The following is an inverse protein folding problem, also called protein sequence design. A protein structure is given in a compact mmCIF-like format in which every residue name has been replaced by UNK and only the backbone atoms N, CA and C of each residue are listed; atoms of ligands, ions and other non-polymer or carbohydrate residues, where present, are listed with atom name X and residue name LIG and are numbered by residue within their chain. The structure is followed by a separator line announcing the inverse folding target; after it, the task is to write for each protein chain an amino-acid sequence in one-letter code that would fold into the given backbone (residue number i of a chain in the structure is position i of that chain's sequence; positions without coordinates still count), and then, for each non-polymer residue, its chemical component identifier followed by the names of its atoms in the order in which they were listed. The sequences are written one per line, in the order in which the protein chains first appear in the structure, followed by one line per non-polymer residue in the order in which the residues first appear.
data_IF_638865900280
#
_entry.id   IF_638865900280
#
_cell.length_a   1.000
_cell.length_b   1.000
_cell.length_c   1.000
_cell.angle_alpha   90.00
_cell.angle_beta   90.00
_cell.angle_gamma   90.00
#
_symmetry.space_group_name_H-M   'P 1'
#
loop_
_entity.id
_entity.type
_entity.pdbx_description
1 polymer ?
#
# COMPACT_ATOMS: atom_id res chain seq x y z
N UNK A 1 13.17 26.80 7.34
CA UNK A 1 12.91 27.71 5.47
C UNK A 1 11.41 26.71 5.04
N UNK A 2 10.13 27.17 5.12
CA UNK A 2 9.12 26.64 4.19
C UNK A 2 9.16 26.78 2.49
N UNK A 3 9.86 25.80 1.94
CA UNK A 3 9.67 26.19 0.35
C UNK A 3 8.30 26.50 0.02
N UNK A 4 7.87 26.63 -1.04
CA UNK A 4 6.89 26.69 -1.63
C UNK A 4 6.89 25.56 -2.60
N UNK A 5 5.66 25.26 -3.66
CA UNK A 5 5.72 23.78 -4.37
C UNK A 5 6.57 24.27 -5.69
N UNK A 6 6.72 25.87 -5.88
CA UNK A 6 7.12 26.22 -7.35
C UNK A 6 9.00 26.37 -7.13
N UNK A 7 9.06 26.68 -5.95
CA UNK A 7 10.61 26.48 -5.47
C UNK A 7 10.84 24.87 -5.01
N UNK A 8 10.18 24.15 -4.78
CA UNK A 8 10.28 22.89 -4.93
C UNK A 8 10.65 22.14 -6.07
N UNK A 9 9.91 22.26 -7.30
CA UNK A 9 9.71 22.00 -8.64
C UNK A 9 11.21 22.15 -9.18
N UNK A 10 11.37 23.40 -8.83
CA UNK A 10 13.18 24.13 -9.53
C UNK A 10 14.09 22.93 -8.92
N UNK A 11 13.65 22.79 -7.56
CA UNK A 11 14.57 22.35 -6.58
C UNK A 11 15.26 20.95 -7.09
N UNK A 12 14.23 19.65 -7.42
CA UNK A 12 13.87 18.92 -7.87
C UNK A 12 13.43 18.55 -9.48
N UNK A 13 13.72 18.98 -10.33
CA UNK A 13 13.08 19.17 -11.70
C UNK A 13 12.20 17.80 -12.26
N UNK A 14 13.21 16.68 -12.09
CA UNK A 14 13.10 15.34 -12.67
C UNK A 14 11.88 14.59 -11.64
N UNK A 15 11.77 15.28 -10.51
CA UNK A 15 10.73 14.22 -9.88
C UNK A 15 9.48 14.84 -9.87
N UNK A 16 8.57 14.43 -9.81
CA UNK A 16 6.78 14.50 -9.77
C UNK A 16 6.47 15.36 -8.32
N UNK A 17 5.89 16.32 -8.53
CA UNK A 17 5.31 16.88 -7.60
C UNK A 17 4.08 17.38 -8.01
N UNK A 18 2.84 17.24 -7.39
CA UNK A 18 1.87 16.96 -7.24
C UNK A 18 1.19 17.79 -6.22
N UNK A 19 -0.04 18.83 -6.69
CA UNK A 19 -0.80 19.89 -5.31
C UNK A 19 -2.18 18.63 -4.75
N UNK A 20 -2.12 18.33 -3.43
CA UNK A 20 -3.01 17.42 -2.68
C UNK A 20 -4.35 18.43 -2.14
N UNK A 21 -5.21 18.97 -2.24
CA UNK A 21 -5.68 19.97 -1.63
C UNK A 21 -6.22 18.94 -0.63
N UNK A 22 -6.72 20.30 0.45
CA UNK A 22 -7.47 19.96 1.83
C UNK A 22 -8.57 18.98 1.31
N UNK A 23 -9.28 19.11 0.42
CA UNK A 23 -10.45 18.28 -0.25
C UNK A 23 -10.27 17.19 -0.34
N UNK A 24 -9.36 16.79 -1.15
CA UNK A 24 -8.65 15.63 -1.59
C UNK A 24 -8.70 14.63 -0.60
N UNK A 25 -8.00 15.18 0.50
CA UNK A 25 -7.72 14.66 1.79
C UNK A 25 -8.58 14.55 2.43
N UNK A 26 -9.88 15.29 2.58
CA UNK A 26 -11.05 14.95 3.12
C UNK A 26 -11.67 13.53 2.41
N UNK A 27 -11.88 14.14 1.14
CA UNK A 27 -12.55 12.57 0.61
C UNK A 27 -11.74 11.86 0.17
N UNK A 28 -10.76 11.74 0.68
CA UNK A 28 -9.98 10.47 0.61
C UNK A 28 -10.38 9.49 2.15
N UNK A 29 -9.76 10.93 3.40
CA UNK A 29 -10.40 10.16 4.59
C UNK A 29 -12.09 9.70 4.50
N UNK A 30 -12.94 10.19 4.72
CA UNK A 30 -14.32 9.90 4.14
C UNK A 30 -13.86 8.24 3.52
N UNK A 31 -13.15 7.90 2.47
CA UNK A 31 -13.49 7.31 1.92
C UNK A 31 -13.23 5.76 2.51
N UNK A 32 -11.90 5.59 3.53
CA UNK A 32 -11.28 4.78 4.21
C UNK A 32 -12.32 4.68 5.65
N UNK A 33 -12.89 5.69 6.32
CA UNK A 33 -13.62 6.03 7.62
C UNK A 33 -14.67 5.35 7.60
N UNK A 34 -15.46 4.67 6.78
CA UNK A 34 -16.61 4.07 6.64
C UNK A 34 -17.93 4.93 6.95
N UNK A 35 -18.56 4.71 5.31
CA UNK A 35 -19.66 5.60 4.90
C UNK A 35 -20.97 5.10 6.05
N UNK A 36 -21.60 5.85 6.52
CA UNK A 36 -22.78 5.29 7.30
C UNK A 36 -23.95 4.88 5.80
N UNK A 37 -23.93 3.68 6.05
CA UNK A 37 -25.60 3.58 5.68
C UNK A 37 -26.32 4.17 5.60
N UNK A 38 -27.44 3.90 5.30
CA UNK A 38 -28.99 4.61 5.39
C UNK A 38 -29.57 4.16 6.39
N UNK A 39 -29.00 3.28 7.76
CA UNK A 39 -29.44 3.14 8.47
C UNK A 39 -28.68 3.62 9.74
N UNK A 40 -27.33 4.09 9.81
CA UNK A 40 -26.84 4.52 11.01
C UNK A 40 -25.94 3.88 11.18
N UNK A 41 -25.46 2.80 11.12
CA UNK A 41 -24.58 1.71 11.38
C UNK A 41 -23.02 1.82 10.60
N UNK A 42 -22.14 2.32 11.30
CA UNK A 42 -21.12 2.42 10.66
C UNK A 42 -20.34 1.23 10.38
N UNK A 43 -19.84 0.80 9.37
CA UNK A 43 -19.58 -0.62 8.74
C UNK A 43 -17.72 0.05 8.67
N UNK A 44 -17.11 -0.34 9.52
CA UNK A 44 -15.48 -0.36 9.50
C UNK A 44 -14.91 -1.12 8.48
N UNK A 45 -13.84 -0.49 7.60
CA UNK A 45 -13.49 -1.30 6.52
C UNK A 45 -12.48 -1.86 6.96
N UNK A 46 -11.30 -1.55 7.89
CA UNK A 46 -10.28 -1.43 8.60
C UNK A 46 -9.99 -2.16 9.80
N UNK A 47 -8.97 -3.33 10.77
CA UNK A 47 -9.34 -3.19 11.88
C UNK A 47 -8.95 -2.67 12.90
N UNK A 48 -8.37 -1.38 12.51
CA UNK A 48 -7.56 -0.44 13.83
C UNK A 48 -6.96 0.53 12.63
N UNK A 49 -6.84 1.57 14.02
CA UNK A 49 -6.55 2.92 13.16
C UNK A 49 -4.84 2.67 12.59
N UNK A 50 -4.04 1.99 12.81
CA UNK A 50 -2.66 1.81 11.91
C UNK A 50 -3.14 1.62 10.51
N UNK A 51 -4.14 0.48 9.95
CA UNK A 51 -4.35 0.07 8.82
C UNK A 51 -5.44 1.11 8.41
N UNK A 52 -6.23 1.87 8.85
CA UNK A 52 -7.05 2.74 8.00
C UNK A 52 -5.88 3.96 8.06
N UNK A 53 -4.68 4.38 8.80
CA UNK A 53 -4.70 5.44 8.12
C UNK A 53 -2.75 4.94 6.94
N UNK A 54 -2.98 3.90 6.69
CA UNK A 54 -2.39 2.69 5.70
C UNK A 54 -3.19 3.32 4.32
N UNK A 55 -4.20 2.80 4.78
CA UNK A 55 -5.20 2.68 3.32
C UNK A 55 -5.52 4.36 2.82
N UNK A 56 -5.45 5.32 3.96
CA UNK A 56 -5.95 6.58 3.52
C UNK A 56 -4.37 7.24 2.61
N UNK A 57 -2.96 6.99 3.27
CA UNK A 57 -2.53 6.97 2.43
C UNK A 57 -2.06 6.50 1.19
N UNK A 58 -2.62 5.32 0.88
CA UNK A 58 -2.48 4.54 -0.39
C UNK A 58 -3.39 5.31 -1.28
N UNK A 59 -4.82 5.69 -0.69
CA UNK A 59 -6.15 6.25 -1.55
C UNK A 59 -5.71 7.16 -1.96
N UNK A 60 -5.07 8.45 -1.05
CA UNK A 60 -4.76 9.73 -1.67
C UNK A 60 -3.33 9.58 -2.77
N UNK A 61 -2.89 8.90 -2.27
CA UNK A 61 -1.62 8.37 -2.95
C UNK A 61 -1.62 7.67 -4.40
N UNK A 62 -2.87 7.10 -5.08
CA UNK A 62 -3.24 6.01 -6.01
C UNK A 62 -4.25 7.35 -6.91
N UNK A 63 -4.69 7.84 -5.95
CA UNK A 63 -5.50 9.22 -6.75
C UNK A 63 -5.39 10.37 -7.11
N UNK A 64 -4.16 10.86 -6.89
CA UNK A 64 -3.84 11.67 -7.15
C UNK A 64 -2.79 11.28 -8.18
N UNK A 65 -2.03 10.52 -8.24
CA UNK A 65 -1.42 9.88 -9.53
C UNK A 65 -2.00 9.32 -10.54
N UNK A 66 -3.45 8.70 -10.54
CA UNK A 66 -3.98 8.31 -11.90
C UNK A 66 -4.56 9.79 -12.29
N UNK A 67 -5.22 10.91 -11.46
CA UNK A 67 -5.36 12.02 -12.21
C UNK A 67 -4.44 12.68 -12.97
N UNK A 68 -2.91 12.44 -12.50
CA UNK A 68 -1.62 13.10 -13.33
C UNK A 68 -1.79 11.90 -14.41
N UNK A 69 -1.63 11.05 -14.61
CA UNK A 69 -1.80 10.06 -15.20
C UNK A 69 -2.87 10.10 -16.87
N UNK A 70 -3.85 10.60 -16.21
CA UNK A 70 -4.73 10.96 -16.76
C UNK A 70 -4.22 12.15 -17.78
N UNK A 71 -4.06 13.13 -17.49
CA UNK A 71 -3.76 14.48 -18.35
C UNK A 71 -2.83 14.27 -18.82
N UNK A 72 -1.62 13.49 -18.47
CA UNK A 72 -0.05 13.82 -19.29
C UNK A 72 -0.15 12.25 -20.03
N UNK A 73 -1.49 11.83 -20.31
CA UNK A 73 -1.17 10.43 -21.50
C UNK A 73 -2.55 10.48 -22.25
N UNK A 74 -2.73 9.63 -23.79
CA UNK A 74 -3.46 9.77 -24.32
C UNK A 74 -4.51 8.59 -23.84
N UNK A 75 -5.60 8.70 -23.54
CA UNK A 75 -6.46 7.37 -23.04
C UNK A 75 -6.33 6.16 -24.10
N UNK A 76 -5.75 6.09 -24.89
CA UNK A 76 -5.54 4.63 -25.87
C UNK A 76 -4.15 4.55 -25.70
N UNK A 77 -3.21 5.37 -25.06
CA UNK A 77 -2.06 4.34 -24.59
C UNK A 77 -2.00 3.67 -23.14
N UNK A 78 -2.94 4.57 -22.54
CA UNK A 78 -3.08 4.10 -20.93
C UNK A 78 -4.50 3.08 -20.56
N UNK A 79 -4.11 1.78 -20.91
CA UNK A 79 -4.94 0.80 -20.24
C UNK A 79 -4.44 0.81 -18.68
N UNK A 80 -4.81 1.89 -17.72
CA UNK A 80 -4.69 1.62 -16.77
C UNK A 80 -5.86 0.64 -15.86
N UNK A 81 -4.61 -0.59 -15.16
CA UNK A 81 -5.64 -1.57 -14.85
C UNK A 81 -5.12 -1.50 -13.07
N UNK A 82 -6.23 -0.82 -12.21
CA UNK A 82 -5.80 -1.05 -10.58
C UNK A 82 -6.75 -2.05 -10.50
N UNK A 83 -6.90 -2.27 -8.96
CA UNK A 83 -7.24 -3.04 -8.28
C UNK A 83 -7.75 -2.25 -6.56
N UNK A 84 -9.06 -1.74 -7.17
CA UNK A 84 -8.69 -1.55 -5.02
C UNK A 84 -9.10 -2.87 -4.41
N UNK A 85 -8.27 -3.27 -3.18
CA UNK A 85 -8.57 -4.19 -2.19
C UNK A 85 -8.17 -3.99 -0.99
N UNK A 86 -9.05 -3.42 -0.14
CA UNK A 86 -8.92 -3.07 1.42
C UNK A 86 -8.92 -4.09 2.18
N UNK A 87 -8.64 -5.48 1.43
CA UNK A 87 -7.93 -6.41 2.17
C UNK A 87 -6.17 -6.77 2.03
N UNK A 88 -5.77 -5.73 1.23
CA UNK A 88 -4.31 -6.11 0.70
C UNK A 88 -3.98 -4.83 1.98
N UNK A 89 -4.52 -3.16 1.25
CA UNK A 89 -4.06 -2.63 2.62
C UNK A 89 -4.30 -2.53 4.22
N UNK A 90 -5.24 -3.20 4.32
CA UNK A 90 -5.31 -3.93 6.06
C UNK A 90 -4.40 -4.24 6.79
N UNK A 91 -3.03 -4.55 5.60
CA UNK A 91 -1.95 -5.18 6.18
C UNK A 91 -1.03 -5.02 5.76
N UNK A 92 -0.66 -4.65 4.30
CA UNK A 92 0.21 -4.12 3.65
C UNK A 92 0.43 -3.02 2.68
N UNK A 93 1.28 -1.84 3.37
CA UNK A 93 1.50 -0.66 2.58
C UNK A 93 2.06 -0.76 1.23
N UNK A 94 1.29 -0.03 0.16
CA UNK A 94 1.48 0.36 -1.16
C UNK A 94 0.53 0.09 -1.46
N UNK A 95 0.57 0.23 -3.26
CA UNK A 95 -1.05 0.35 -4.20
C UNK A 95 0.38 -0.33 -5.60
N UNK A 96 -0.31 -1.61 -5.77
CA UNK A 96 0.32 -2.23 -7.11
C UNK A 96 -1.14 -1.40 -8.26
N UNK A 97 -0.44 -1.10 -9.82
CA UNK A 97 -1.39 -0.52 -10.51
C UNK A 97 -0.34 -1.43 -11.79
N UNK A 98 -1.12 -1.54 -12.99
CA UNK A 98 -0.85 -1.63 -14.05
C UNK A 98 -0.77 -0.67 -15.25
N UNK A 99 0.27 -0.39 -15.63
CA UNK A 99 0.18 1.28 -16.97
C UNK A 99 0.31 -0.08 -18.58
N UNK A 100 -0.54 0.04 -18.90
CA UNK A 100 -0.30 -1.05 -20.18
C UNK A 100 0.21 -2.78 -20.32
N UNK A 101 1.71 -2.80 -20.17
CA UNK A 101 2.19 -3.65 -19.50
C UNK A 101 3.26 -3.82 -18.42
N UNK A 102 3.42 -2.46 -18.25
CA UNK A 102 4.24 -2.31 -16.77
C UNK A 102 3.32 -1.92 -15.92
N UNK A 103 4.05 -2.96 -14.42
CA UNK A 103 3.39 -3.16 -13.73
C UNK A 103 3.99 -2.57 -12.48
N UNK A 104 3.42 -1.22 -11.56
CA UNK A 104 4.77 -0.71 -10.68
C UNK A 104 3.44 -0.44 -9.48
N UNK A 105 4.41 -0.01 -8.27
CA UNK A 105 4.09 -0.09 -7.09
C UNK A 105 4.56 0.89 -6.66
N UNK A 106 3.08 1.95 -5.88
CA UNK A 106 3.40 3.19 -5.29
C UNK A 106 3.55 2.82 -4.04
N UNK A 107 4.71 3.53 -3.25
CA UNK A 107 4.69 3.15 -1.89
C UNK A 107 5.12 4.35 -0.97
N UNK A 108 3.83 4.95 -0.46
CA UNK A 108 3.49 6.53 0.13
C UNK A 108 4.15 6.41 1.36
N UNK A 109 5.01 7.06 1.82
CA UNK A 109 5.63 7.58 2.77
C UNK A 109 5.19 8.95 3.82
N UNK A 110 4.51 9.14 4.83
CA UNK A 110 4.52 10.60 5.49
C UNK A 110 5.52 10.84 6.13
N UNK A 111 6.40 11.88 5.53
CA UNK A 111 7.87 12.34 6.25
C UNK A 111 8.27 13.78 5.55
N UNK A 112 8.42 14.78 6.36
CA UNK A 112 8.34 16.03 6.06
C UNK A 112 9.79 16.14 5.51
N UNK A 113 10.76 15.48 5.85
CA UNK A 113 12.35 15.13 4.94
C UNK A 113 12.34 13.73 4.32
N UNK A 114 12.16 13.56 3.11
CA UNK A 114 12.33 11.97 2.59
C UNK A 114 13.61 11.37 2.45
N UNK A 115 14.29 10.70 2.97
CA UNK A 115 15.72 10.54 3.38
C UNK A 115 15.73 8.94 2.81
N UNK A 116 14.43 8.14 3.08
CA UNK A 116 14.53 6.11 2.29
C UNK A 116 13.39 5.83 1.64
N UNK A 117 13.19 4.36 1.17
CA UNK A 117 11.72 4.42 1.65
C UNK A 117 12.22 2.56 1.89
N UNK A 118 10.53 2.39 2.63
CA UNK A 118 10.71 1.53 3.62
C UNK A 118 9.74 0.52 2.52
N UNK A 119 10.34 -0.51 1.74
CA UNK A 119 9.39 -1.62 1.07
C UNK A 119 9.36 -3.07 1.78
N UNK A 120 7.95 -3.04 1.78
CA UNK A 120 7.44 -4.49 2.22
C UNK A 120 7.83 -5.15 1.92
N UNK A 121 8.41 -6.39 2.77
CA UNK A 121 8.93 -7.30 2.07
C UNK A 121 8.38 -8.05 0.84
N UNK A 122 6.68 -8.10 1.24
CA UNK A 122 5.45 -9.11 0.58
C UNK A 122 5.56 -8.11 -1.53
N UNK A 123 6.16 -7.11 -0.90
CA UNK A 123 6.08 -6.78 -2.45
C UNK A 123 7.61 -7.29 -3.38
N UNK A 124 8.50 -7.33 -2.58
CA UNK A 124 9.61 -8.51 -3.05
C UNK A 124 10.14 -9.87 -3.35
N UNK A 125 8.84 -10.34 -2.16
CA UNK A 125 9.34 -12.14 -1.99
C UNK A 125 8.14 -12.80 -2.18
N UNK A 126 6.74 -12.12 -2.53
CA UNK A 126 5.85 -12.72 -3.33
C UNK A 126 5.85 -12.68 -4.98
N UNK A 127 6.08 -13.66 -5.28
CA UNK A 127 6.56 -13.84 -6.56
C UNK A 127 5.38 -13.37 -7.39
N UNK A 128 3.75 -13.48 -6.98
CA UNK A 128 2.62 -12.86 -7.74
C UNK A 128 2.63 -11.50 -7.81
N UNK A 129 3.27 -10.90 -6.61
CA UNK A 129 2.87 -9.65 -6.10
C UNK A 129 4.17 -8.46 -7.03
N UNK A 130 5.26 -9.00 -7.22
CA UNK A 130 6.45 -8.23 -7.96
C UNK A 130 6.47 -7.66 -9.10
N UNK A 131 6.34 -6.05 -8.84
CA UNK A 131 6.06 -5.01 -9.56
C UNK A 131 7.02 -5.16 -10.62
N UNK A 132 7.27 -4.37 -12.14
CA UNK A 132 8.46 -3.93 -12.67
C UNK A 132 9.47 -3.16 -12.16
N UNK A 133 8.43 -1.93 -11.34
CA UNK A 133 8.86 -0.70 -10.88
C UNK A 133 8.41 -0.15 -9.38
N UNK A 134 8.94 0.62 -8.77
CA UNK A 134 9.03 0.55 -7.43
C UNK A 134 8.97 2.10 -7.27
N UNK A 135 7.94 2.48 -7.01
CA UNK A 135 7.78 4.22 -6.98
C UNK A 135 7.54 4.48 -5.47
N UNK A 136 8.74 5.34 -4.82
CA UNK A 136 8.59 6.04 -3.71
C UNK A 136 7.74 7.11 -3.61
N UNK A 137 6.99 7.61 -3.14
CA UNK A 137 6.13 8.68 -3.13
C UNK A 137 6.22 9.31 -1.62
N UNK A 138 6.62 10.52 -1.41
CA UNK A 138 6.63 11.48 0.32
C UNK A 138 5.18 12.36 -0.12
N UNK A 139 4.48 11.99 0.81
CA UNK A 139 3.40 13.05 0.80
C UNK A 139 3.74 13.79 2.51
N UNK A 140 3.22 15.36 2.49
CA UNK A 140 3.01 16.06 3.13
C UNK A 140 1.66 16.64 3.16
N UNK A 141 0.72 16.10 3.87
CA UNK A 141 -0.30 16.63 4.32
C UNK A 141 -0.40 17.94 4.73
N UNK A 142 0.27 18.22 5.83
CA UNK A 142 0.41 19.96 5.70
C UNK A 142 0.53 21.08 5.50
N UNK A 143 1.28 20.34 4.49
CA UNK A 143 1.70 21.67 3.07
C UNK A 143 0.86 21.20 1.82
N UNK A 144 0.30 19.83 1.97
CA UNK A 144 -0.77 19.82 0.74
C UNK A 144 -0.20 19.44 -0.80
N UNK A 145 0.89 18.42 -0.62
CA UNK A 145 1.86 18.06 -1.75
C UNK A 145 2.09 17.01 -1.57
N UNK A 146 2.20 16.26 -2.43
CA UNK A 146 2.78 14.77 -2.81
C UNK A 146 3.73 14.48 -3.96
N UNK A 147 5.15 14.11 -3.47
CA UNK A 147 5.71 13.66 -4.62
C UNK A 147 6.63 12.60 -4.68
N UNK A 148 6.23 12.28 -6.11
CA UNK A 148 7.13 11.17 -6.66
C UNK A 148 8.85 10.95 -7.15
N UNK A 149 9.39 10.54 -5.65
CA UNK A 149 10.63 11.05 -5.28
C UNK A 149 11.53 10.19 -6.54
N UNK A 150 11.01 8.93 -6.80
CA UNK A 150 11.94 8.35 -7.96
C UNK A 150 11.66 7.12 -7.96
N UNK A 151 11.95 6.04 -8.94
CA UNK A 151 11.62 4.22 -8.86
C UNK A 151 12.82 3.56 -8.57
N UNK A 152 12.82 2.41 -8.21
CA UNK A 152 13.36 1.27 -8.10
C UNK A 152 13.11 0.04 -8.65
N UNK A 153 14.29 -0.63 -9.14
CA UNK A 153 13.90 -2.33 -9.88
C UNK A 153 14.19 -3.01 -9.06
N UNK A 154 13.60 -4.37 -8.88
CA UNK A 154 13.64 -5.28 -7.66
C UNK A 154 15.35 -5.45 -7.97
N UNK A 155 16.38 -5.86 -8.82
CA UNK A 155 17.48 -5.86 -8.95
C UNK A 155 18.09 -4.46 -8.04
N UNK A 156 17.91 -3.56 -8.16
CA UNK A 156 17.97 -2.29 -7.88
C UNK A 156 18.30 -2.90 -6.02
N UNK A 157 17.22 -2.95 -5.57
CA UNK A 157 16.42 -2.95 -4.29
C UNK A 157 17.23 -4.50 -3.46
N UNK A 158 17.49 -5.15 -4.03
CA UNK A 158 18.00 -6.67 -3.43
C UNK A 158 19.88 -6.44 -3.64
N UNK A 159 20.35 -5.10 -4.39
CA UNK A 159 21.85 -5.32 -4.08
C UNK A 159 22.28 -3.66 -3.81
N UNK A 160 20.93 -3.02 -3.23
CA UNK A 160 21.04 -1.39 -2.40
C UNK A 160 20.70 -1.34 -1.29
N UNK A 161 19.89 -1.67 -0.82
CA UNK A 161 18.80 -1.89 0.19
C UNK A 161 19.29 -2.92 1.20
N UNK A 162 18.92 -2.31 2.76
CA UNK A 162 19.32 -3.11 3.77
C UNK A 162 18.11 -3.79 4.01
N UNK A 163 17.72 -5.03 4.92
CA UNK A 163 16.70 -5.63 4.87
C UNK A 163 16.72 -5.56 6.60
N UNK A 164 15.29 -4.64 7.08
CA UNK A 164 15.56 -4.37 8.90
C UNK A 164 14.13 -5.73 8.90
N UNK A 165 14.84 -6.42 9.93
CA UNK A 165 13.70 -7.21 10.43
C UNK A 165 12.87 -6.78 11.26
N UNK A 166 13.53 -6.43 12.11
CA UNK A 166 11.85 -5.52 13.03
C UNK A 166 10.70 -5.04 12.21
N UNK A 167 11.16 -4.44 11.26
CA UNK A 167 9.87 -4.31 10.56
C UNK A 167 9.19 -5.08 8.82
N UNK A 168 10.57 -5.96 8.80
CA UNK A 168 10.18 -6.81 7.72
C UNK A 168 10.26 -5.83 6.63
N UNK A 169 11.34 -5.33 5.88
CA UNK A 169 11.23 -4.10 5.08
C UNK A 169 12.43 -4.06 4.59
N UNK A 170 12.48 -4.06 2.94
CA UNK A 170 13.63 -3.43 2.32
C UNK A 170 13.69 -1.91 2.53
N UNK A 171 14.78 -1.11 3.21
CA UNK A 171 14.86 -0.01 3.13
C UNK A 171 16.10 0.80 2.65
N UNK A 172 15.81 1.15 1.26
CA UNK A 172 16.30 1.59 -0.13
C UNK A 172 16.79 3.31 0.42
N UNK A 173 18.26 3.77 0.02
CA UNK A 173 18.04 5.44 0.48
C UNK A 173 17.45 5.80 -0.51
N UNK A 174 17.19 7.19 -0.72
CA UNK A 174 16.57 8.00 -1.77
C UNK A 174 17.16 8.40 -2.63
N UNK A 175 18.67 8.21 -1.96
CA UNK A 175 19.73 8.80 -3.74
C UNK A 175 20.25 7.64 -4.47
N UNK A 176 19.41 6.26 -4.02
CA UNK A 176 19.60 4.86 -4.69
C UNK A 176 18.29 5.11 -5.88
N UNK A 177 17.30 5.78 -5.78
CA UNK A 177 16.40 5.98 -6.84
C UNK A 177 17.03 6.76 -7.94
N UNK A 178 16.19 6.16 -9.11
CA UNK A 178 16.03 6.51 -10.47
C UNK A 178 15.16 8.16 -10.56
N UNK A 179 15.07 9.27 -10.29
CA UNK A 179 14.70 10.48 -9.69
C UNK A 179 13.53 10.30 -11.33
N UNK A 180 14.03 10.40 -12.58
CA UNK A 180 13.48 10.64 -13.57
C UNK A 180 12.48 9.69 -14.22
N UNK A 181 10.95 10.26 -14.10
CA UNK A 181 10.01 8.56 -14.03
C UNK A 181 10.04 8.50 -16.05
N UNK A 182 10.47 9.67 -17.16
CA UNK A 182 10.31 9.32 -18.57
C UNK A 182 11.50 8.09 -18.98
N UNK A 183 12.12 7.86 -18.28
CA UNK A 183 13.37 6.82 -18.02
C UNK A 183 12.83 5.56 -17.85
N UNK A 184 11.99 5.26 -16.92
CA UNK A 184 11.37 4.45 -16.93
C UNK A 184 10.10 3.76 -18.43
N UNK A 185 9.54 4.83 -19.04
CA UNK A 185 8.65 4.78 -20.03
C UNK A 185 9.19 4.23 -21.20
N UNK A 186 10.55 5.08 -21.15
CA UNK A 186 11.84 4.45 -22.67
C UNK A 186 12.20 3.40 -22.38
N UNK A 187 12.27 2.70 -21.20
CA UNK A 187 12.93 1.43 -21.02
C UNK A 187 11.95 0.29 -21.45
N UNK A 188 10.35 0.35 -21.21
CA UNK A 188 9.78 -0.24 -21.64
C UNK A 188 9.83 -0.90 -22.59
N UNK A 189 9.82 0.35 -23.35
CA UNK A 189 9.76 -0.16 -25.34
C UNK A 189 10.47 -1.11 -26.03
N UNK A 190 11.86 -1.11 -24.87
CA UNK A 190 13.30 -1.87 -25.50
C UNK A 190 13.58 -2.47 -24.23
N UNK A 191 12.86 -3.42 -23.17
CA UNK A 191 13.61 -4.35 -22.50
C UNK A 191 12.50 -5.08 -22.18
N UNK A 192 12.39 -6.13 -22.61
CA UNK A 192 11.28 -7.64 -21.61
C UNK A 192 12.01 -7.79 -20.71
N UNK A 193 11.59 -7.50 -19.16
CA UNK A 193 11.99 -8.00 -17.91
C UNK A 193 11.87 -9.18 -17.93
N UNK A 194 12.80 -10.04 -17.46
CA UNK A 194 12.14 -11.21 -17.38
C UNK A 194 11.57 -11.45 -15.80
N UNK A 195 10.53 -12.28 -15.83
CA UNK A 195 9.78 -12.52 -14.55
C UNK A 195 11.42 -13.58 -13.73
N UNK A 196 11.19 -12.96 -12.00
CA UNK A 196 12.21 -13.09 -11.45
C UNK A 196 11.84 -14.94 -11.11
N UNK A 197 12.75 -15.64 -11.52
CA UNK A 197 12.69 -17.21 -10.79
C UNK A 197 12.77 -17.14 -8.91
N UNK A 198 11.57 -16.99 -8.75
CA UNK A 198 11.14 -17.13 -7.19
C UNK A 198 11.01 -18.48 -7.12
N UNK A 199 11.32 -19.31 -5.85
CA UNK A 199 10.66 -20.52 -4.84
C UNK A 199 9.74 -20.48 -4.68
N UNK A 200 8.50 -21.60 -5.59
CA UNK A 200 7.11 -21.09 -4.81
C UNK A 200 7.06 -21.58 -3.69
N UNK A 201 5.80 -20.79 -3.43
CA UNK A 201 5.29 -20.61 -1.64
C UNK A 201 4.93 -21.79 -1.34
N UNK A 202 4.53 -22.20 -0.25
CA UNK A 202 4.69 -23.67 0.21
C UNK A 202 3.01 -23.46 0.22
N UNK A 203 2.56 -24.95 0.19
CA UNK A 203 0.89 -25.04 -0.02
C UNK A 203 0.44 -25.36 1.43
N UNK A 204 -0.27 -24.88 1.73
CA UNK A 204 -0.45 -24.91 2.87
C UNK A 204 -1.93 -25.55 3.10
N UNK A 205 -2.04 -26.62 4.19
CA UNK A 205 -3.40 -27.56 4.65
C UNK A 205 -4.07 -26.56 5.28
N UNK A 206 -5.32 -27.18 5.02
CA UNK A 206 -6.88 -26.22 5.33
C UNK A 206 -6.53 -26.25 6.85
N UNK A 207 -6.40 -27.38 7.86
CA UNK A 207 -6.25 -27.24 9.14
C UNK A 207 -5.31 -25.92 9.57
N UNK A 208 -3.68 -25.88 8.76
CA UNK A 208 -3.04 -25.05 9.08
C UNK A 208 -3.15 -23.82 8.56
N UNK A 209 -4.14 -23.45 7.79
CA UNK A 209 -4.72 -22.28 7.19
C UNK A 209 -5.95 -21.80 8.35
N UNK A 210 -6.67 -22.34 9.29
CA UNK A 210 -7.55 -21.73 9.75
C UNK A 210 -6.67 -21.70 11.37
N UNK A 211 -5.84 -22.42 11.80
CA UNK A 211 -5.17 -22.10 12.67
C UNK A 211 -4.75 -20.32 12.69
N UNK A 212 -3.96 -19.87 11.62
CA UNK A 212 -2.78 -19.18 10.64
C UNK A 212 -4.01 -17.59 11.18
N UNK A 213 -5.30 -18.31 10.61
CA UNK A 213 -6.39 -16.89 10.63
C UNK A 213 -6.56 -17.06 11.58
N UNK A 214 -6.76 -17.41 12.60
CA UNK A 214 -7.60 -17.32 13.71
C UNK A 214 -6.85 -16.34 14.44
N UNK A 215 -5.13 -16.91 14.80
CA UNK A 215 -3.85 -15.94 15.00
C UNK A 215 -3.70 -15.02 14.78
N UNK A 216 -3.59 -14.38 13.01
CA UNK A 216 -3.16 -13.18 12.41
C UNK A 216 -4.95 -12.57 12.62
N UNK A 217 -5.71 -13.04 13.50
CA UNK A 217 -7.38 -12.38 13.71
C UNK A 217 -6.79 -10.77 14.42
N UNK A 218 -6.59 -11.15 15.35
CA UNK A 218 -6.42 -9.87 16.40
C UNK A 218 -6.09 -8.96 15.63
N UNK A 219 -7.34 -7.99 15.90
CA UNK A 219 -7.26 -6.56 15.72
C UNK A 219 -6.34 -5.87 16.22
N UNK A 220 -5.85 -6.20 17.71
CA UNK A 220 -4.98 -5.54 18.89
C UNK A 220 -3.75 -4.97 17.92
N UNK A 221 -3.42 -6.48 17.46
CA UNK A 221 -1.80 -6.71 17.01
C UNK A 221 -1.91 -5.74 15.33
N UNK A 222 -1.01 -4.31 15.53
CA UNK A 222 -0.70 -3.57 14.23
C UNK A 222 -0.04 -3.89 13.35
N UNK A 223 0.78 -5.20 13.73
CA UNK A 223 1.40 -5.90 11.99
C UNK A 223 1.11 -7.06 12.36
N UNK A 224 0.08 -7.67 11.79
CA UNK A 224 -0.24 -9.34 11.77
C UNK A 224 1.04 -9.93 11.01
N UNK A 225 1.81 -9.45 10.16
CA UNK A 225 2.93 -9.90 9.31
C UNK A 225 4.37 -10.40 10.27
N UNK A 226 4.21 -9.87 11.31
CA UNK A 226 5.33 -10.07 12.66
C UNK A 226 5.22 -10.91 13.11
N UNK A 227 3.83 -12.14 13.82
CA UNK A 227 3.54 -12.67 14.28
C UNK A 227 3.68 -14.69 13.86
N UNK A 228 4.25 -14.33 12.80
CA UNK A 228 4.25 -15.93 12.02
C UNK A 228 5.32 -15.65 11.27
N UNK A 229 6.55 -16.54 10.67
CA UNK A 229 6.94 -16.56 9.67
C UNK A 229 6.35 -16.07 8.47
N UNK A 230 7.53 -15.68 7.61
CA UNK A 230 7.36 -14.90 6.19
C UNK A 230 6.82 -16.20 5.25
N UNK A 231 7.07 -16.82 5.22
CA UNK A 231 6.54 -17.99 4.41
C UNK A 231 4.78 -18.67 4.15
N UNK A 232 4.53 -18.53 5.86
CA UNK A 232 2.99 -19.00 6.14
C UNK A 232 2.50 -17.16 5.85
N UNK A 233 2.50 -16.41 6.23
CA UNK A 233 2.17 -15.02 5.52
C UNK A 233 2.12 -14.86 4.43
N UNK A 234 2.99 -15.25 3.41
CA UNK A 234 3.03 -14.80 2.05
C UNK A 234 2.23 -15.87 1.63
N UNK A 235 2.03 -17.03 1.66
CA UNK A 235 0.94 -17.85 1.53
C UNK A 235 -0.84 -17.66 1.72
N UNK A 236 -0.66 -16.99 2.84
CA UNK A 236 -2.02 -16.70 2.82
C UNK A 236 -2.42 -15.32 2.27
N UNK A 237 -1.30 -14.40 2.18
CA UNK A 237 -1.45 -13.24 1.05
C UNK A 237 -1.79 -13.27 -0.21
N UNK A 238 -1.37 -14.27 -0.92
CA UNK A 238 -1.21 -14.42 -2.19
C UNK A 238 -2.27 -15.01 -2.72
N UNK A 239 -2.98 -16.19 -2.14
CA UNK A 239 -4.95 -16.81 -1.98
C UNK A 239 -5.93 -15.35 -1.67
N UNK A 240 -6.68 -14.82 -2.59
CA UNK A 240 -7.24 -13.96 -2.30
C UNK A 240 -8.59 -14.35 -1.40
N UNK A 241 -8.81 -15.76 -1.33
CA UNK A 241 -9.94 -16.09 -0.60
C UNK A 241 -9.44 -16.19 0.67
N UNK A 242 -7.95 -16.56 1.23
CA UNK A 242 -7.59 -16.64 2.74
C UNK A 242 -7.58 -14.90 2.89
N UNK A 243 -6.65 -13.83 2.14
CA UNK A 243 -6.44 -12.82 2.39
C UNK A 243 -7.82 -11.89 2.70
N UNK A 244 -9.17 -12.35 1.88
CA UNK A 244 -10.50 -11.74 2.20
C UNK A 244 -10.94 -12.27 3.75
N UNK A 245 -10.88 -13.64 4.07
CA UNK A 245 -11.39 -14.20 5.10
C UNK A 245 -10.30 -13.53 6.09
N UNK A 246 -9.38 -13.55 6.52
CA UNK A 246 -8.19 -12.84 7.06
C UNK A 246 -8.99 -11.16 7.79
N UNK A 247 -9.43 -10.35 6.35
CA UNK A 247 -9.60 -9.22 6.46
C UNK A 247 -10.81 -9.10 7.02
N UNK A 248 -11.92 -10.02 7.32
CA UNK A 248 -12.97 -10.25 7.75
C UNK A 248 -13.22 -10.45 8.73
N UNK A 249 -12.37 -11.22 9.10
CA UNK A 249 -12.05 -11.75 10.71
C UNK A 249 -11.31 -10.31 11.55
N UNK A 250 -10.64 -9.45 11.20
CA UNK A 250 -10.16 -8.73 11.70
C UNK A 250 -10.95 -7.88 11.98
N UNK A 251 -12.09 -7.14 10.91
CA UNK A 251 -12.92 -6.23 11.16
C UNK A 251 -13.99 -6.29 12.32
N UNK A 252 -14.47 -7.80 12.22
CA UNK A 252 -15.66 -8.70 12.98
C UNK A 252 -15.48 -8.25 14.57
N UNK A 253 -13.95 -8.39 15.12
CA UNK A 253 -13.10 -8.59 16.16
C UNK A 253 -12.87 -7.17 16.78
N UNK A 254 -13.45 -6.13 15.90
CA UNK A 254 -13.14 -4.38 16.66
C UNK A 254 -14.96 -3.99 16.73
N UNK A 255 -15.84 -5.13 16.33
CA UNK A 255 -17.43 -4.69 16.71
C UNK A 255 -17.48 -4.71 18.26
N UNK A 256 -17.51 -3.64 19.49
CA UNK A 256 -18.16 -3.37 20.41
C UNK A 256 -18.63 -4.85 20.97
N UNK A 257 -18.80 -5.52 21.81
CA UNK A 257 -19.64 -6.61 22.18
C UNK A 257 -20.61 -5.88 22.99
N UNK A 258 -21.91 -5.07 22.34
CA UNK A 258 -23.09 -4.57 23.07
C UNK A 258 -23.24 -5.23 24.05
N UNK A 259 -23.07 -5.12 26.02
CA UNK A 259 -23.64 -5.65 26.59
C UNK A 259 -25.24 -5.82 26.57
N UNK A 260 -26.01 -6.95 26.24
CA UNK A 260 -27.05 -6.93 26.55
C UNK A 260 -27.49 -7.05 27.93
N UNK A 261 -27.43 -6.01 28.94
CA UNK A 261 -28.02 -5.56 30.06
C UNK A 261 -29.62 -6.67 30.04
N UNK A 262 -29.57 -7.79 30.43
CA UNK A 262 -30.84 -8.80 30.37
C UNK A 262 -31.42 -7.66 32.16
N UNK A 263 -32.54 -6.90 31.39
CA UNK A 263 -33.31 -6.61 32.40
C UNK A 263 -33.63 -7.80 33.52
N UNK A 264 -33.34 -7.69 34.69
CA UNK A 264 -33.54 -8.71 35.98
C UNK A 264 -35.02 -8.01 36.15
N UNK A 265 -36.39 -8.92 36.05
CA UNK A 265 -37.52 -9.15 36.37
C UNK A 265 -37.75 -9.02 37.99
N UNK A 266 -38.21 -8.11 38.70
CA UNK A 266 -38.27 -8.53 40.16
C UNK A 266 -39.96 -8.62 40.17
N UNK A 267 -40.40 -10.07 40.20
CA UNK A 267 -41.81 -10.28 41.17
C UNK A 267 -41.93 -9.38 42.45
#
# INVERSE_FOLDING_TARGET
MVFTLTELQTFFPHQLWLEVSERTQTEAWQTVSAERNSEGIAQQSYSNAAARWTAYLNTLCLTQFLAWLEVHFEKEDLSCQFSFDASVWEVVNGTALTIGQTRVVLIPVEQSRFSEVCIPQEWIDIPDWIPDYYLAVQLNLDECWMRVCGYATRAQILKRSHYDRMTQTYVLSGSDLIENLDVMWVAQDTCATAKPELQALPSLLSNQVECLLTKLSDSTAHSPRLTVPFSEWAAILTSNHYRHSLHQRRIKQDEPVVESDTQIALT
#
